data_IF_480396944194
#
_entry.id   IF_480396944194
#
_cell.length_a   1.000
_cell.length_b   1.000
_cell.length_c   1.000
_cell.angle_alpha   90.00
_cell.angle_beta   90.00
_cell.angle_gamma   90.00
#
_symmetry.space_group_name_H-M   'P 1'
#
loop_
_entity.id
_entity.type
_entity.pdbx_description
1 polymer ?
#
# COMPACT_ATOMS: atom_id res chain seq x y z
N UNK A 1 -37.47 67.09 37.62
CA UNK A 1 -37.56 66.06 37.96
C UNK A 1 -36.60 64.94 37.32
N UNK A 2 -35.25 65.71 36.11
CA UNK A 2 -34.66 64.81 35.19
C UNK A 2 -33.08 64.69 35.38
N UNK A 3 -33.11 65.58 36.56
CA UNK A 3 -31.16 65.50 36.59
C UNK A 3 -30.91 64.26 37.59
N UNK A 4 -31.77 63.55 38.83
CA UNK A 4 -31.47 62.67 39.64
C UNK A 4 -31.39 61.30 38.66
N UNK A 5 -32.31 60.84 37.66
CA UNK A 5 -31.88 60.19 36.89
C UNK A 5 -30.87 59.59 36.15
N UNK A 6 -29.84 60.98 35.51
CA UNK A 6 -28.69 61.09 34.95
C UNK A 6 -27.58 60.62 35.59
N UNK A 7 -27.84 61.19 36.95
CA UNK A 7 -26.41 61.12 38.05
C UNK A 7 -26.90 59.54 38.62
N UNK A 8 -27.76 58.67 38.69
CA UNK A 8 -27.63 57.47 38.91
C UNK A 8 -27.65 56.69 38.07
N UNK A 9 -27.75 56.82 36.47
CA UNK A 9 -26.97 56.19 35.43
C UNK A 9 -25.96 56.39 35.36
N UNK A 10 -24.89 57.15 35.48
CA UNK A 10 -23.79 58.06 35.71
C UNK A 10 -22.97 56.95 36.75
N UNK A 11 -23.40 56.61 37.60
CA UNK A 11 -22.75 56.47 39.16
C UNK A 11 -23.22 54.68 39.01
N UNK A 12 -24.05 53.87 38.29
CA UNK A 12 -23.82 52.67 38.10
C UNK A 12 -22.90 52.43 36.66
N UNK A 13 -22.81 53.61 36.00
CA UNK A 13 -21.77 53.10 34.35
C UNK A 13 -20.37 53.54 35.15
N UNK A 14 -19.81 54.21 36.09
CA UNK A 14 -18.65 54.26 36.66
C UNK A 14 -17.97 53.32 37.91
N UNK A 15 -19.28 52.45 38.18
CA UNK A 15 -18.93 51.18 39.31
C UNK A 15 -18.96 49.89 38.32
N UNK A 16 -19.20 50.17 37.27
CA UNK A 16 -19.20 48.79 36.42
C UNK A 16 -18.16 48.73 35.53
N UNK A 17 -17.29 49.89 35.09
CA UNK A 17 -16.29 50.06 34.62
C UNK A 17 -15.36 49.27 34.84
N UNK A 18 -14.83 49.04 36.41
CA UNK A 18 -13.67 48.62 36.64
C UNK A 18 -13.54 47.23 35.97
N UNK A 19 -14.97 46.46 36.53
CA UNK A 19 -15.43 45.27 36.65
C UNK A 19 -15.25 44.58 35.14
N UNK A 20 -15.37 45.88 34.35
CA UNK A 20 -16.04 45.18 33.11
C UNK A 20 -14.05 45.19 32.19
N UNK A 21 -13.33 46.37 32.69
CA UNK A 21 -12.11 46.17 32.57
C UNK A 21 -11.04 44.66 33.22
N UNK A 22 -11.32 44.74 34.53
CA UNK A 22 -10.92 43.60 34.75
C UNK A 22 -11.61 42.05 33.82
N UNK A 23 -12.57 41.88 33.58
CA UNK A 23 -13.00 40.86 32.91
C UNK A 23 -12.36 40.92 31.45
N UNK A 24 -12.42 41.99 31.01
CA UNK A 24 -11.65 41.88 29.58
C UNK A 24 -9.90 41.35 29.55
N UNK A 25 -9.39 42.06 30.78
CA UNK A 25 -7.70 41.66 30.89
C UNK A 25 -7.78 40.14 31.29
N UNK A 26 -8.91 39.49 32.24
CA UNK A 26 -9.02 38.04 32.48
C UNK A 26 -9.26 37.64 31.14
N UNK A 27 -9.65 37.66 30.32
CA UNK A 27 -10.26 37.35 28.68
C UNK A 27 -9.11 37.22 27.96
N UNK A 28 -8.95 38.83 27.91
CA UNK A 28 -7.08 38.66 27.22
C UNK A 28 -6.08 37.76 27.59
N UNK A 29 -5.73 37.67 29.07
CA UNK A 29 -4.30 36.70 29.65
C UNK A 29 -5.36 35.05 29.31
N UNK A 30 -6.59 34.55 29.32
CA UNK A 30 -6.54 33.47 28.91
C UNK A 30 -6.87 33.18 27.27
N UNK A 31 -6.91 34.53 26.51
CA UNK A 31 -6.85 33.98 25.05
C UNK A 31 -5.43 34.01 24.91
N UNK A 32 -4.56 34.62 25.46
CA UNK A 32 -2.62 34.79 25.18
C UNK A 32 -2.73 33.36 25.60
N UNK A 33 -2.90 33.05 26.86
CA UNK A 33 -2.31 31.57 27.33
C UNK A 33 -2.51 30.34 26.87
N UNK A 34 -3.85 30.46 26.26
CA UNK A 34 -4.26 29.34 25.18
C UNK A 34 -3.60 29.36 24.13
N UNK A 35 -3.07 30.17 23.80
CA UNK A 35 -2.67 30.56 22.29
C UNK A 35 -1.51 30.58 22.60
N UNK A 36 -0.45 30.72 23.58
CA UNK A 36 0.99 30.56 24.00
C UNK A 36 1.03 28.98 23.81
N UNK A 37 0.31 27.99 23.97
CA UNK A 37 0.13 27.14 24.73
C UNK A 37 -0.04 25.70 23.72
N UNK A 38 0.25 26.30 22.19
CA UNK A 38 0.09 25.63 20.88
C UNK A 38 1.18 25.76 19.98
N UNK A 39 2.39 25.66 20.10
CA UNK A 39 3.31 25.87 19.48
C UNK A 39 3.79 23.85 19.23
N UNK A 40 2.64 23.44 18.79
CA UNK A 40 2.85 22.22 18.20
C UNK A 40 4.12 22.00 17.49
N UNK A 41 5.54 21.56 17.82
CA UNK A 41 6.82 21.39 17.12
C UNK A 41 6.49 20.32 16.43
N UNK A 42 5.84 20.70 15.05
CA UNK A 42 5.88 19.41 13.66
C UNK A 42 6.97 19.18 13.53
N UNK A 43 7.65 18.15 14.41
CA UNK A 43 9.01 17.08 14.08
C UNK A 43 8.77 16.85 12.28
N UNK A 44 9.85 17.53 11.69
CA UNK A 44 9.87 17.27 10.71
C UNK A 44 10.86 16.04 10.26
N UNK A 45 10.45 15.10 10.19
CA UNK A 45 10.95 13.78 9.35
C UNK A 45 11.61 14.05 8.15
N UNK A 46 13.01 13.60 8.49
CA UNK A 46 13.84 13.46 6.98
C UNK A 46 13.19 12.75 6.47
N UNK A 47 13.98 12.72 4.91
CA UNK A 47 13.72 11.60 3.95
C UNK A 47 14.69 10.31 4.07
N UNK A 48 14.09 9.26 3.92
CA UNK A 48 14.75 8.38 4.24
C UNK A 48 15.96 7.95 3.20
N UNK A 49 17.15 7.77 4.61
CA UNK A 49 18.28 7.80 3.30
C UNK A 49 18.33 6.26 2.96
N UNK A 50 18.81 5.83 1.63
CA UNK A 50 19.17 4.42 1.22
C UNK A 50 19.79 3.37 1.88
N UNK A 51 19.05 2.32 2.09
CA UNK A 51 19.72 1.54 3.14
C UNK A 51 21.01 0.38 1.95
N UNK A 52 22.31 -0.16 2.74
CA UNK A 52 22.90 -0.46 2.25
C UNK A 52 22.09 -2.43 2.36
N UNK A 53 21.76 -2.59 1.12
CA UNK A 53 20.73 -4.36 1.40
C UNK A 53 21.88 -5.06 1.59
N UNK A 54 22.29 -6.39 1.92
CA UNK A 54 22.25 -7.35 1.82
C UNK A 54 21.95 -8.27 0.84
N UNK A 55 22.80 -8.97 0.17
CA UNK A 55 22.45 -9.81 -1.20
C UNK A 55 21.70 -11.47 -0.86
N UNK A 56 21.56 -11.65 0.69
CA UNK A 56 20.63 -13.03 1.15
C UNK A 56 19.61 -12.33 2.09
N UNK A 57 18.18 -12.62 1.65
CA UNK A 57 16.83 -12.81 2.17
C UNK A 57 16.46 -13.95 2.80
N UNK A 58 16.45 -14.35 3.93
CA UNK A 58 16.20 -15.93 4.57
C UNK A 58 14.75 -15.86 4.42
N UNK A 59 14.45 -16.24 3.68
CA UNK A 59 12.75 -17.19 3.99
C UNK A 59 12.20 -18.03 5.08
N UNK A 60 11.16 -17.96 5.35
CA UNK A 60 10.20 -18.74 6.00
C UNK A 60 9.51 -19.40 5.71
N UNK A 61 9.32 -21.04 5.13
CA UNK A 61 7.49 -21.26 4.29
C UNK A 61 7.13 -22.50 5.10
N UNK A 62 7.37 -21.93 6.77
CA UNK A 62 6.83 -22.97 7.77
C UNK A 62 5.33 -22.17 7.72
N UNK A 63 4.36 -23.18 7.79
CA UNK A 63 2.64 -23.18 7.90
C UNK A 63 2.89 -22.02 9.64
N UNK A 64 2.11 -20.75 9.52
CA UNK A 64 1.39 -20.50 11.07
C UNK A 64 0.34 -20.07 10.87
N UNK A 65 -0.20 -20.09 12.24
CA UNK A 65 -1.68 -19.54 12.42
C UNK A 65 -1.41 -17.97 12.39
N UNK A 66 -2.75 -17.40 12.44
CA UNK A 66 -3.13 -15.98 12.20
C UNK A 66 -2.89 -15.28 13.55
N UNK A 67 -2.56 -16.00 14.07
CA UNK A 67 -2.28 -15.36 15.84
C UNK A 67 -0.71 -15.00 15.49
N UNK A 68 -0.12 -16.36 15.30
CA UNK A 68 1.43 -16.16 15.20
C UNK A 68 1.76 -15.03 14.30
N UNK A 69 0.90 -14.93 13.07
CA UNK A 69 1.12 -13.70 12.14
C UNK A 69 1.06 -12.53 12.39
N UNK A 70 0.06 -12.35 13.48
CA UNK A 70 -0.07 -10.72 13.86
C UNK A 70 1.24 -10.38 15.02
N UNK A 71 1.89 -11.47 15.70
CA UNK A 71 2.96 -11.20 16.56
C UNK A 71 4.23 -10.77 16.00
N UNK A 72 3.75 -11.29 14.55
CA UNK A 72 5.37 -10.98 13.96
C UNK A 72 5.67 -9.83 12.82
N UNK A 73 3.67 -9.54 12.73
CA UNK A 73 3.83 -8.28 11.90
C UNK A 73 3.02 -6.94 13.00
N UNK A 74 3.45 -6.93 14.12
CA UNK A 74 3.11 -6.17 14.83
C UNK A 74 2.60 -4.62 14.99
N UNK A 75 4.14 -4.28 14.02
CA UNK A 75 4.05 -3.12 13.83
C UNK A 75 3.34 -2.29 12.32
N UNK A 76 2.70 -3.05 11.88
CA UNK A 76 1.52 -3.35 10.26
C UNK A 76 0.44 -2.59 11.30
N UNK A 77 0.15 -1.51 10.49
CA UNK A 77 -1.40 -0.65 10.34
C UNK A 77 -2.15 -1.62 10.26
N UNK A 78 -3.58 -1.52 10.32
CA UNK A 78 -4.61 -1.93 10.20
C UNK A 78 -4.88 -1.88 8.60
N UNK A 79 -5.36 -2.89 7.62
CA UNK A 79 -5.37 -3.14 6.40
C UNK A 79 -4.14 -3.00 5.93
N UNK A 80 -2.93 -3.99 6.56
CA UNK A 80 -1.70 -4.12 6.22
C UNK A 80 -0.80 -2.34 5.54
N UNK A 81 -1.05 -1.38 6.03
CA UNK A 81 -0.50 -0.25 5.53
C UNK A 81 0.81 -0.22 6.73
N UNK A 82 1.73 0.41 6.49
CA UNK A 82 3.12 0.51 6.78
C UNK A 82 3.77 1.73 6.63
N UNK A 83 4.14 2.69 7.27
CA UNK A 83 4.79 3.71 7.22
C UNK A 83 6.52 3.82 7.90
N UNK A 84 7.60 3.82 7.70
CA UNK A 84 8.48 4.35 8.44
C UNK A 84 8.39 5.04 9.73
N UNK A 85 8.65 4.77 11.01
CA UNK A 85 8.64 5.67 11.68
C UNK A 85 9.44 6.94 12.01
N UNK A 86 10.59 6.59 11.39
CA UNK A 86 11.98 7.84 11.25
C UNK A 86 11.98 9.21 10.55
N UNK A 87 11.40 8.32 8.90
CA UNK A 87 11.88 9.38 7.86
C UNK A 87 10.85 9.12 7.23
N UNK A 88 10.62 9.76 5.78
CA UNK A 88 9.72 10.08 5.29
C UNK A 88 10.08 9.28 3.94
N UNK A 89 9.20 7.99 3.66
CA UNK A 89 9.84 7.62 2.58
C UNK A 89 9.45 7.99 1.11
N UNK A 90 10.79 7.78 0.18
CA UNK A 90 10.91 8.80 -1.33
C UNK A 90 9.53 7.48 -1.90
N UNK A 91 8.89 6.56 -1.63
CA UNK A 91 7.85 5.87 -2.75
C UNK A 91 7.01 4.95 -2.11
N UNK A 92 5.74 5.54 -2.06
CA UNK A 92 4.51 5.02 -1.86
C UNK A 92 4.29 3.72 -2.46
N UNK A 93 4.36 2.26 -2.42
CA UNK A 93 4.19 1.55 -2.93
C UNK A 93 2.77 0.87 -2.18
N UNK A 94 2.33 0.98 -3.48
CA UNK A 94 1.05 -0.50 -3.29
C UNK A 94 1.40 -2.00 -3.28
N UNK A 95 1.25 -2.85 -3.29
CA UNK A 95 1.28 -4.13 -3.34
C UNK A 95 -0.02 -5.25 -3.87
N UNK A 96 -0.09 -5.08 -4.67
CA UNK A 96 -1.52 -5.72 -5.21
C UNK A 96 -1.30 -7.54 -5.31
N UNK A 97 -2.05 -8.05 -4.80
CA UNK A 97 -1.95 -9.45 -4.89
C UNK A 97 -3.06 -9.81 -5.42
N UNK A 98 -3.37 -10.75 -6.10
CA UNK A 98 -4.84 -11.32 -6.70
C UNK A 98 -4.70 -12.61 -5.94
N UNK A 99 -6.11 -13.32 -5.06
CA UNK A 99 -5.94 -14.04 -4.07
C UNK A 99 -7.24 -14.99 -4.35
N UNK A 100 -7.16 -16.23 -4.43
CA UNK A 100 -8.52 -17.12 -4.24
C UNK A 100 -8.06 -18.52 -3.67
N UNK A 101 -8.68 -19.09 -2.17
CA UNK A 101 -8.40 -20.09 -1.70
C UNK A 101 -7.01 -20.79 -1.21
N UNK A 102 -6.07 -19.57 -0.71
CA UNK A 102 -5.03 -19.37 -0.72
C UNK A 102 -4.22 -19.13 0.23
N UNK A 103 -4.90 -19.51 1.34
CA UNK A 103 -4.65 -19.53 2.61
C UNK A 103 -3.64 -19.55 3.36
N UNK A 104 -3.03 -20.71 3.94
CA UNK A 104 -1.38 -20.83 4.08
C UNK A 104 -0.16 -20.38 3.08
N UNK A 105 -0.58 -20.43 1.68
CA UNK A 105 0.40 -19.09 0.74
C UNK A 105 0.24 -17.59 1.56
N UNK A 106 -0.53 -17.36 1.66
CA UNK A 106 -1.19 -15.57 2.24
C UNK A 106 -0.50 -15.43 3.60
N UNK A 107 -0.69 -16.30 4.52
CA UNK A 107 0.01 -16.53 5.72
C UNK A 107 2.06 -16.30 5.18
N UNK A 108 2.63 -18.00 4.61
CA UNK A 108 3.96 -17.52 4.45
C UNK A 108 3.98 -15.98 3.78
N UNK A 109 3.42 -15.41 2.71
CA UNK A 109 3.72 -14.53 2.10
C UNK A 109 4.10 -13.24 3.24
N UNK A 110 2.70 -12.94 3.72
CA UNK A 110 2.73 -12.04 4.57
C UNK A 110 3.72 -12.22 5.39
N UNK A 111 4.22 -13.27 6.36
CA UNK A 111 5.56 -13.22 7.07
C UNK A 111 6.52 -13.28 6.83
N UNK A 112 6.86 -12.95 5.35
CA UNK A 112 8.05 -12.65 4.83
C UNK A 112 8.51 -11.27 4.03
N UNK A 113 7.35 -10.61 3.41
CA UNK A 113 6.69 -9.47 2.72
C UNK A 113 6.85 -8.45 3.80
N UNK A 114 6.42 -8.64 4.81
CA UNK A 114 6.16 -7.39 5.69
C UNK A 114 7.63 -7.05 6.08
N UNK A 115 8.61 -7.23 6.77
CA UNK A 115 9.93 -7.29 7.28
C UNK A 115 10.46 -7.27 5.85
N UNK A 116 10.55 -7.69 5.09
CA UNK A 116 11.26 -7.43 3.67
C UNK A 116 11.23 -6.04 2.84
N UNK A 117 9.71 -5.75 3.26
CA UNK A 117 9.72 -4.30 2.51
C UNK A 117 9.89 -2.94 3.64
N UNK A 118 9.79 -3.43 5.10
CA UNK A 118 10.18 -2.62 5.95
C UNK A 118 12.48 -2.41 5.91
N UNK A 119 12.25 -3.10 5.72
CA UNK A 119 13.91 -3.07 5.45
C UNK A 119 14.66 -2.29 3.82
N UNK A 120 13.71 -2.33 3.33
CA UNK A 120 13.73 -1.13 2.26
C UNK A 120 13.14 -0.02 2.44
N UNK A 121 12.82 0.58 4.10
CA UNK A 121 11.74 1.80 4.71
C UNK A 121 10.89 2.64 3.26
N UNK A 122 10.14 1.73 2.93
CA UNK A 122 8.80 2.09 2.08
C UNK A 122 7.85 2.39 3.41
N UNK A 123 6.86 3.15 2.18
CA UNK A 123 5.45 3.49 2.98
C UNK A 123 4.94 2.34 1.85
N UNK A 124 4.47 1.39 2.50
CA UNK A 124 3.53 0.59 1.73
C UNK A 124 1.97 0.35 2.02
N UNK A 125 1.60 -0.31 1.12
CA UNK A 125 0.50 -0.92 1.68
C UNK A 125 0.03 -2.69 0.84
N UNK A 126 -0.40 -3.43 1.23
CA UNK A 126 -0.83 -4.95 0.71
C UNK A 126 -2.19 -4.95 1.08
N UNK A 127 -2.90 -5.17 -0.84
CA UNK A 127 -4.00 -5.33 -1.10
C UNK A 127 -4.06 -6.65 -1.66
N UNK A 128 -4.71 -7.51 -0.77
CA UNK A 128 -5.27 -9.17 -1.07
C UNK A 128 -7.08 -8.49 -1.63
N UNK A 129 -6.83 -9.04 -3.65
CA UNK A 129 -7.94 -8.97 -4.03
C UNK A 129 -8.21 -10.25 -4.42
N UNK A 130 -9.20 -10.51 -3.90
CA UNK A 130 -10.32 -12.14 -3.82
C UNK A 130 -10.83 -11.64 -4.80
N UNK A 131 -11.34 -13.38 -5.41
CA UNK A 131 -12.18 -13.63 -6.98
C UNK A 131 -13.28 -14.06 -5.77
N UNK A 132 -14.46 -13.96 -6.51
CA UNK A 132 -15.96 -14.95 -5.74
C UNK A 132 -15.59 -15.92 -6.47
N UNK A 133 -15.42 -17.03 -5.71
CA UNK A 133 -15.58 -18.93 -5.87
C UNK A 133 -16.03 -19.40 -7.13
N UNK A 134 -17.38 -19.02 -7.11
CA UNK A 134 -18.09 -19.48 -8.29
C UNK A 134 -17.41 -18.80 -10.13
N UNK A 135 -16.78 -18.13 -10.10
CA UNK A 135 -16.25 -17.44 -11.26
C UNK A 135 -14.53 -18.02 -11.79
N UNK A 136 -14.56 -18.05 -12.65
CA UNK A 136 -13.16 -18.54 -13.10
C UNK A 136 -12.35 -17.39 -12.84
N UNK A 137 -10.97 -17.87 -12.20
CA UNK A 137 -9.97 -17.18 -12.02
C UNK A 137 -9.45 -15.76 -13.32
N UNK A 138 -9.76 -15.02 -12.88
CA UNK A 138 -8.65 -14.01 -13.40
C UNK A 138 -8.18 -12.80 -13.23
N UNK A 139 -6.67 -13.46 -13.35
CA UNK A 139 -5.23 -12.61 -12.46
C UNK A 139 -5.44 -11.05 -12.87
N UNK A 140 -5.38 -11.10 -14.55
CA UNK A 140 -5.64 -9.62 -14.51
C UNK A 140 -6.77 -8.65 -13.93
N UNK A 141 -7.83 -8.92 -14.49
CA UNK A 141 -8.50 -8.25 -13.94
C UNK A 141 -8.82 -7.99 -12.22
N UNK A 142 -8.17 -8.46 -11.26
CA UNK A 142 -8.01 -8.53 -10.01
C UNK A 142 -6.23 -7.54 -9.84
N UNK A 143 -5.51 -7.52 -10.53
CA UNK A 143 -4.45 -6.61 -10.74
C UNK A 143 -5.03 -5.49 -11.05
N UNK A 144 -5.93 -5.06 -12.30
CA UNK A 144 -6.59 -3.70 -12.76
C UNK A 144 -7.70 -3.25 -11.38
N UNK A 145 -8.22 -4.26 -10.87
CA UNK A 145 -9.17 -3.66 -10.19
C UNK A 145 -8.09 -3.38 -8.43
N UNK A 146 -7.48 -3.95 -7.87
CA UNK A 146 -6.38 -3.58 -6.87
C UNK A 146 -5.81 -2.14 -7.23
N UNK A 147 -5.82 -2.04 -8.46
CA UNK A 147 -4.62 -0.85 -9.41
C UNK A 147 -5.52 0.38 -8.45
N UNK A 148 -6.77 -0.21 -9.33
CA UNK A 148 -7.83 1.23 -8.92
C UNK A 148 -8.34 1.68 -7.91
N UNK A 149 -8.54 0.43 -6.68
CA UNK A 149 -8.96 0.78 -5.42
C UNK A 149 -8.00 1.25 -4.70
N UNK A 150 -6.87 0.37 -4.77
CA UNK A 150 -5.26 0.97 -3.95
C UNK A 150 -5.06 2.52 -4.01
N UNK A 151 -5.77 3.00 -5.26
CA UNK A 151 -5.31 4.66 -5.48
C UNK A 151 -6.72 5.70 -5.17
N UNK A 152 -7.41 5.09 -5.02
CA UNK A 152 -8.45 5.66 -4.15
C UNK A 152 -8.43 5.72 -3.39
N UNK A 153 -7.47 5.12 -2.00
CA UNK A 153 -7.17 5.20 -0.53
C UNK A 153 -6.09 5.53 -0.17
N UNK A 154 -5.13 5.71 -1.30
CA UNK A 154 -4.31 6.16 -0.83
C UNK A 154 -3.33 7.16 -2.21
N UNK A 155 -2.57 8.10 -1.83
CA UNK A 155 -1.32 8.37 -3.21
C UNK A 155 -0.29 7.91 -3.33
N UNK A 156 -0.49 6.21 -3.54
CA UNK A 156 0.89 5.82 -4.07
C UNK A 156 0.99 5.69 -5.62
N UNK A 157 2.62 6.05 -5.39
CA UNK A 157 3.11 6.34 -7.03
C UNK A 157 3.86 4.98 -7.53
N UNK A 158 4.15 3.74 -6.70
CA UNK A 158 4.38 2.08 -7.58
C UNK A 158 3.41 1.40 -7.04
N UNK A 159 3.25 0.65 -8.09
CA UNK A 159 2.86 -0.20 -7.99
C UNK A 159 3.29 -1.47 -8.34
N UNK A 160 2.87 -2.94 -7.18
CA UNK A 160 3.67 -3.90 -7.56
C UNK A 160 2.94 -4.80 -7.19
N UNK A 161 2.51 -5.23 -8.65
CA UNK A 161 1.71 -6.99 -9.10
C UNK A 161 2.44 -8.18 -8.49
N UNK A 162 1.50 -8.87 -7.51
CA UNK A 162 2.57 -9.81 -6.86
C UNK A 162 2.01 -10.98 -6.57
N UNK A 163 2.23 -12.21 -7.38
CA UNK A 163 2.03 -13.52 -7.16
C UNK A 163 2.04 -13.75 -5.91
N UNK A 164 1.14 -14.37 -4.50
CA UNK A 164 1.09 -14.98 -3.42
C UNK A 164 2.07 -15.80 -2.88
N UNK A 165 2.34 -16.79 -4.23
CA UNK A 165 3.17 -17.91 -3.86
C UNK A 165 4.65 -17.38 -4.19
N UNK A 166 5.08 -16.41 -4.65
CA UNK A 166 6.60 -15.57 -5.07
C UNK A 166 7.06 -15.23 -3.88
N UNK A 167 8.25 -15.67 -3.34
CA UNK A 167 9.08 -14.83 -2.01
C UNK A 167 10.21 -14.74 -2.68
N UNK A 168 10.39 -12.76 -2.01
CA UNK A 168 12.00 -12.43 -2.83
C UNK A 168 12.92 -13.47 -1.79
N UNK A 169 13.77 -13.39 -2.45
CA UNK A 169 15.14 -14.10 -2.14
C UNK A 169 16.56 -12.82 -1.93
N UNK A 170 16.50 -11.80 -2.27
CA UNK A 170 17.58 -10.97 -1.77
C UNK A 170 17.03 -9.28 -1.82
N UNK A 171 17.54 -8.77 -1.32
CA UNK A 171 17.06 -7.60 -0.29
C UNK A 171 17.39 -7.03 -1.69
N UNK A 172 18.47 -6.78 -2.47
CA UNK A 172 18.71 -5.89 -3.32
C UNK A 172 17.66 -5.63 -4.68
N UNK A 173 16.85 -6.51 -4.55
CA UNK A 173 15.76 -6.76 -5.20
C UNK A 173 14.76 -5.39 -4.85
N UNK A 174 14.74 -4.29 -5.15
CA UNK A 174 14.29 -3.18 -4.64
C UNK A 174 12.59 -2.92 -5.57
N UNK A 175 11.64 -2.78 -3.81
CA UNK A 175 10.25 -2.77 -4.06
C UNK A 175 9.58 -1.12 -4.84
N UNK A 176 10.45 -1.01 -5.13
CA UNK A 176 10.78 0.54 -6.10
C UNK A 176 10.25 0.41 -7.36
N UNK A 177 9.47 1.51 -7.69
CA UNK A 177 9.36 1.74 -8.95
C UNK A 177 10.63 2.48 -10.05
N UNK A 178 10.92 2.68 -11.11
CA UNK A 178 12.18 3.23 -12.32
C UNK A 178 11.27 3.74 -12.97
N UNK A 179 12.51 4.70 -13.70
CA UNK A 179 11.77 5.16 -15.17
C UNK A 179 11.12 4.34 -16.30
N UNK A 180 11.13 2.73 -15.89
CA UNK A 180 10.77 1.83 -16.96
C UNK A 180 10.10 0.52 -16.18
N UNK A 181 8.71 0.39 -16.29
CA UNK A 181 8.31 -1.14 -15.84
C UNK A 181 9.32 -1.86 -15.37
N UNK A 182 9.08 -2.73 -14.78
CA UNK A 182 10.30 -3.46 -14.11
C UNK A 182 9.69 -5.16 -14.02
N UNK A 183 9.94 -5.81 -14.75
CA UNK A 183 10.11 -7.35 -14.42
C UNK A 183 11.06 -7.73 -13.36
N UNK A 184 10.43 -8.14 -12.15
CA UNK A 184 11.07 -8.23 -10.59
C UNK A 184 11.80 -9.71 -10.46
N UNK A 185 11.22 -10.71 -11.32
CA UNK A 185 11.38 -12.20 -11.39
C UNK A 185 12.23 -12.35 -12.17
N UNK A 186 13.91 -12.85 -12.36
CA UNK A 186 14.38 -13.43 -13.17
C UNK A 186 14.97 -14.85 -13.24
N UNK A 187 14.87 -15.43 -12.22
CA UNK A 187 15.12 -16.72 -11.50
C UNK A 187 14.08 -17.30 -10.35
N UNK A 188 13.15 -18.34 -10.24
CA UNK A 188 12.60 -18.79 -9.15
C UNK A 188 13.50 -20.63 -8.86
N UNK A 189 13.24 -21.25 -8.04
CA UNK A 189 13.51 -22.23 -7.86
C UNK A 189 13.12 -23.88 -8.73
N UNK A 190 11.88 -22.94 -10.03
CA UNK A 190 11.34 -24.01 -10.93
C UNK A 190 11.79 -23.69 -11.80
N UNK A 191 12.09 -22.46 -12.41
CA UNK A 191 12.50 -22.08 -13.69
C UNK A 191 13.40 -20.85 -13.73
N UNK A 192 14.16 -20.60 -14.70
CA UNK A 192 15.26 -19.29 -15.30
C UNK A 192 14.30 -18.93 -16.54
N UNK A 193 14.02 -17.51 -16.27
CA UNK A 193 13.95 -16.54 -16.95
C UNK A 193 14.30 -15.51 -17.63
N UNK A 194 16.03 -15.58 -17.62
CA UNK A 194 16.48 -14.56 -17.76
C UNK A 194 16.54 -14.23 -19.44
N UNK A 195 16.80 -15.31 -20.10
CA UNK A 195 16.43 -15.38 -21.46
C UNK A 195 15.00 -14.95 -22.55
N UNK A 196 13.95 -14.91 -21.56
CA UNK A 196 12.83 -14.58 -22.18
C UNK A 196 12.20 -13.47 -21.92
N UNK A 197 10.84 -13.46 -22.74
CA UNK A 197 9.96 -12.59 -22.59
C UNK A 197 9.15 -12.47 -21.76
N UNK A 198 8.90 -13.81 -20.89
CA UNK A 198 8.63 -13.55 -19.55
C UNK A 198 8.08 -12.60 -18.68
N UNK A 199 6.74 -12.18 -18.42
CA UNK A 199 6.95 -11.04 -17.70
C UNK A 199 5.61 -10.92 -17.07
N UNK A 200 5.48 -12.49 -15.86
CA UNK A 200 4.69 -12.42 -14.90
C UNK A 200 5.10 -12.59 -13.77
N UNK A 201 4.54 -13.10 -12.57
CA UNK A 201 4.96 -13.05 -11.32
C UNK A 201 5.01 -11.80 -10.46
N UNK A 202 6.17 -11.05 -10.71
CA UNK A 202 6.09 -9.98 -9.49
C UNK A 202 6.60 -8.74 -10.71
N UNK A 203 5.68 -7.44 -11.13
CA UNK A 203 6.05 -6.36 -11.76
C UNK A 203 5.87 -5.35 -11.16
N UNK A 204 6.62 -4.26 -11.49
CA UNK A 204 6.73 -2.96 -10.73
C UNK A 204 6.07 -2.11 -12.14
N UNK A 205 5.00 -1.02 -11.89
CA UNK A 205 5.09 -0.18 -12.37
C UNK A 205 4.47 0.88 -11.81
N UNK A 206 5.34 2.21 -12.78
CA UNK A 206 5.10 3.77 -11.69
C UNK A 206 2.92 3.57 -12.01
N UNK A 207 2.46 4.55 -11.70
CA UNK A 207 0.73 5.01 -12.23
C UNK A 207 0.56 5.49 -13.77
N UNK A 208 1.75 6.05 -13.75
CA UNK A 208 1.59 6.89 -15.06
C UNK A 208 1.79 5.32 -16.42
N UNK A 209 3.21 5.14 -15.92
CA UNK A 209 2.92 3.30 -17.27
C UNK A 209 2.00 3.01 -17.15
N UNK A 210 1.17 1.88 -16.20
CA UNK A 210 0.61 1.33 -16.06
C UNK A 210 -0.56 1.87 -16.64
N UNK A 211 -1.08 3.33 -16.39
CA UNK A 211 -2.01 3.81 -16.62
C UNK A 211 -2.08 3.83 -18.67
N UNK A 212 -0.73 4.13 -19.26
CA UNK A 212 -0.30 4.41 -20.66
C UNK A 212 -0.57 3.01 -20.77
N UNK A 213 -0.06 2.32 -20.14
CA UNK A 213 -0.58 0.23 -21.39
C UNK A 213 -1.60 0.14 -21.21
N UNK A 214 -2.76 0.64 -20.46
CA UNK A 214 -3.87 0.69 -20.43
C UNK A 214 -4.24 -0.89 -19.81
N UNK A 215 -2.93 -1.24 -18.24
CA UNK A 215 -3.00 -2.33 -17.69
C UNK A 215 -3.57 -3.11 -18.22
N UNK A 216 -3.81 -4.50 -17.13
CA UNK A 216 -3.67 -6.21 -17.57
C UNK A 216 -5.07 -6.16 -18.80
N UNK A 217 -5.03 -7.30 -19.64
CA UNK A 217 -6.03 -7.25 -20.62
C UNK A 217 -7.35 -8.21 -19.28
N UNK A 218 -8.25 -7.80 -19.46
CA UNK A 218 -9.64 -8.88 -18.70
C UNK A 218 -10.10 -9.25 -19.74
N UNK A 219 -9.93 -9.85 -20.35
CA UNK A 219 -10.11 -11.19 -21.17
C UNK A 219 -10.40 -12.72 -20.92
N UNK A 220 -8.78 -12.85 -20.17
CA UNK A 220 -8.30 -14.09 -20.24
C UNK A 220 -8.66 -14.39 -18.55
N UNK A 221 -9.43 -15.75 -18.64
CA UNK A 221 -9.36 -16.58 -17.05
C UNK A 221 -9.40 -17.80 -17.43
N UNK A 222 -8.23 -18.28 -16.33
CA UNK A 222 -7.56 -19.49 -16.07
C UNK A 222 -6.12 -18.42 -15.78
N UNK A 223 -5.18 -20.03 -16.23
CA UNK A 223 -3.56 -19.66 -16.02
C UNK A 223 -3.31 -18.87 -17.81
N UNK A 224 -2.39 -18.28 -17.68
CA UNK A 224 -1.15 -17.69 -18.67
C UNK A 224 -2.43 -16.63 -20.05
N UNK A 225 -1.19 -15.83 -20.25
CA UNK A 225 -1.56 -15.34 -21.56
C UNK A 225 -1.70 -13.86 -21.04
N UNK A 226 -2.29 -13.62 -20.05
CA UNK A 226 -2.87 -12.16 -19.44
C UNK A 226 -0.98 -11.66 -19.28
N UNK A 227 0.11 -11.93 -18.64
CA UNK A 227 1.35 -11.55 -18.55
C UNK A 227 2.24 -11.34 -20.44
N UNK A 228 2.00 -12.37 -21.10
CA UNK A 228 2.52 -11.95 -22.18
C UNK A 228 1.56 -10.76 -23.14
N UNK A 229 0.42 -10.74 -22.75
CA UNK A 229 -0.10 -10.23 -23.72
C UNK A 229 -0.04 -8.44 -22.87
N UNK A 230 0.12 -8.25 -21.75
CA UNK A 230 0.85 -7.23 -20.81
C UNK A 230 2.24 -6.64 -21.76
N UNK A 231 2.65 -7.59 -21.19
CA UNK A 231 4.45 -7.61 -22.02
C UNK A 231 4.40 -6.58 -23.56
N UNK A 232 3.63 -7.14 -24.26
CA UNK A 232 2.92 -7.14 -25.94
C UNK A 232 2.20 -4.99 -25.53
N UNK A 233 1.57 -5.06 -24.64
CA UNK A 233 1.03 -3.62 -24.53
C UNK A 233 2.20 -2.32 -23.93
N UNK A 234 3.14 -3.25 -23.02
CA UNK A 234 4.53 -2.31 -22.64
C UNK A 234 5.25 -2.20 -23.73
N UNK A 235 5.52 -2.87 -25.00
CA UNK A 235 6.36 -2.51 -25.94
C UNK A 235 5.24 -1.55 -27.09
N UNK A 236 4.37 -2.13 -27.13
CA UNK A 236 3.23 -1.17 -27.80
C UNK A 236 2.97 0.19 -27.20
N UNK A 237 2.76 0.69 -26.33
CA UNK A 237 2.95 1.95 -25.71
C UNK A 237 4.85 2.56 -25.95
N UNK A 238 5.53 2.26 -26.65
CA UNK A 238 7.18 2.68 -26.57
C UNK A 238 7.79 2.70 -25.58
N UNK A 239 7.40 1.64 -24.43
CA UNK A 239 7.84 1.23 -23.36
C UNK A 239 8.70 0.24 -22.94
N UNK A 240 10.58 0.38 -22.40
CA UNK A 240 11.57 -0.75 -22.65
C UNK A 240 10.94 -1.29 -21.42
N UNK A 241 10.99 -2.66 -20.70
CA UNK A 241 11.22 -3.70 -19.81
C UNK A 241 12.45 -3.72 -18.97
N UNK A 242 12.60 -2.62 -17.66
CA UNK A 242 13.93 -3.20 -17.38
C UNK A 242 13.54 -4.57 -16.40
N UNK A 243 14.08 -5.63 -16.85
CA UNK A 243 14.88 -6.57 -16.30
C UNK A 243 15.92 -6.65 -15.23
N UNK A 244 15.43 -7.08 -13.69
CA UNK A 244 16.66 -7.64 -12.75
C UNK A 244 17.79 -8.87 -13.33
N UNK A 245 18.96 -8.19 -12.67
CA UNK A 245 20.01 -9.67 -13.38
C UNK A 245 19.50 -10.84 -12.54
N UNK A 246 20.33 -11.71 -12.92
CA UNK A 246 19.72 -13.30 -12.28
C UNK A 246 20.21 -13.48 -10.64
N UNK A 247 21.44 -12.54 -10.04
CA UNK A 247 21.88 -12.57 -8.73
C UNK A 247 20.99 -11.69 -7.95
N UNK A 248 19.61 -10.61 -8.27
CA UNK A 248 18.74 -10.09 -7.75
C UNK A 248 17.32 -10.55 -7.70
N UNK A 249 16.64 -10.61 -9.00
CA UNK A 249 15.72 -10.95 -9.33
C UNK A 249 15.45 -12.79 -8.81
N UNK A 250 15.82 -13.21 -7.38
CA UNK A 250 15.72 -14.57 -6.88
C UNK A 250 14.45 -14.61 -6.09
N UNK A 251 13.27 -15.63 -6.43
CA UNK A 251 12.17 -15.89 -5.51
C UNK A 251 12.20 -17.45 -5.58
N UNK A 252 11.92 -17.80 -4.09
CA UNK A 252 11.25 -18.85 -3.81
C UNK A 252 9.46 -19.29 -4.30
N UNK A 253 9.37 -20.18 -5.29
CA UNK A 253 8.26 -20.05 -5.17
C UNK A 253 7.28 -21.50 -4.73
N UNK A 254 6.15 -21.20 -3.92
CA UNK A 254 5.99 -22.14 -2.51
C UNK A 254 5.35 -23.28 -3.59
N UNK A 255 4.86 -23.06 -4.49
CA UNK A 255 4.06 -24.05 -5.54
C UNK A 255 3.11 -24.65 -5.53
N UNK A 256 1.95 -24.94 -6.49
CA UNK A 256 0.80 -25.43 -6.06
C UNK A 256 0.08 -25.88 -7.60
N UNK A 257 -0.72 -26.66 -7.24
CA UNK A 257 -1.76 -27.00 -8.60
C UNK A 257 -1.63 -26.11 -9.60
N UNK A 258 -1.92 -26.26 -10.99
CA UNK A 258 -1.92 -24.92 -12.00
C UNK A 258 -3.58 -25.48 -12.33
N UNK A 259 -3.92 -23.92 -12.43
CA UNK A 259 -5.78 -23.72 -12.60
C UNK A 259 -5.15 -24.67 -14.77
N UNK A 260 -6.38 -24.69 -15.01
CA UNK A 260 -6.52 -25.07 -16.41
C UNK A 260 -6.79 -23.93 -17.25
N UNK A 261 -5.49 -24.28 -18.73
CA UNK A 261 -5.23 -22.90 -19.06
C UNK A 261 -6.36 -21.85 -19.42
N UNK A 262 -5.95 -20.64 -19.79
CA UNK A 262 -7.11 -19.96 -19.76
C UNK A 262 -7.79 -19.95 -21.41
N UNK A 263 -8.73 -19.86 -21.27
CA UNK A 263 -10.02 -19.42 -22.38
C UNK A 263 -10.57 -18.25 -22.52
N UNK A 264 -10.75 -17.77 -23.50
CA UNK A 264 -11.05 -16.84 -23.95
C UNK A 264 -12.75 -16.25 -23.58
N UNK A 265 -12.96 -15.75 -22.48
CA UNK A 265 -14.79 -15.08 -22.04
C UNK A 265 -14.84 -14.02 -21.67
N UNK A 266 -15.60 -13.26 -22.02
CA UNK A 266 -16.26 -12.04 -21.59
C UNK A 266 -16.69 -12.41 -20.73
N UNK A 267 -16.86 -11.77 -19.47
CA UNK A 267 -17.63 -11.99 -17.91
C UNK A 267 -18.24 -10.94 -17.38
N UNK A 268 -19.13 -10.62 -17.18
CA UNK A 268 -19.41 -9.61 -16.02
C UNK A 268 -19.15 -9.84 -14.10
N UNK A 269 -19.11 -8.90 -13.54
CA UNK A 269 -17.90 -9.14 -12.45
C UNK A 269 -19.04 -8.39 -11.09
N UNK A 270 -19.00 -9.13 -9.94
CA UNK A 270 -19.05 -8.35 -8.40
C UNK A 270 -17.24 -8.64 -8.24
N UNK A 271 -16.69 -7.82 -7.16
CA UNK A 271 -15.50 -8.05 -6.60
C UNK A 271 -16.04 -7.55 -5.17
N UNK A 272 -15.52 -8.14 -4.18
CA UNK A 272 -14.90 -7.96 -3.23
C UNK A 272 -13.70 -7.80 -2.81
N UNK A 273 -13.37 -6.35 -2.12
CA UNK A 273 -12.51 -6.00 -1.43
C UNK A 273 -12.05 -7.02 -0.21
N UNK A 274 -11.31 -7.34 0.13
CA UNK A 274 -11.12 -8.01 1.34
C UNK A 274 -9.66 -6.98 1.80
N UNK A 275 -9.88 -5.98 3.02
CA UNK A 275 -9.17 -5.34 3.79
C UNK A 275 -8.21 -6.43 4.55
N UNK A 276 -7.25 -6.93 4.78
CA UNK A 276 -6.34 -7.62 5.50
C UNK A 276 -7.27 -7.32 7.15
N UNK A 277 -8.22 -7.68 7.48
CA UNK A 277 -8.44 -8.03 8.74
C UNK A 277 -8.27 -8.82 9.88
N UNK A 278 -7.09 -7.49 10.57
CA UNK A 278 -6.51 -8.23 11.88
C UNK A 278 -7.79 -8.22 12.61
N UNK A 279 -8.70 -9.50 13.18
CA UNK A 279 -9.51 -9.38 14.26
C UNK A 279 -9.35 -7.99 14.95
N UNK A 280 -10.00 -7.03 14.84
CA UNK A 280 -10.17 -5.79 16.25
C UNK A 280 -11.51 -5.41 15.75
N UNK A 281 -12.37 -5.41 16.31
CA UNK A 281 -13.70 -5.10 16.26
C UNK A 281 -14.16 -3.57 15.62
N UNK A 282 -15.31 -4.11 14.80
CA UNK A 282 -15.92 -3.04 14.42
C UNK A 282 -15.61 -2.24 12.97
N UNK A 283 -15.89 -2.71 11.57
CA UNK A 283 -16.50 -1.58 10.65
C UNK A 283 -16.53 -2.52 9.76
N UNK A 284 -18.12 -3.22 9.26
CA UNK A 284 -18.76 -3.42 8.63
C UNK A 284 -18.64 -2.04 7.09
N UNK A 285 -18.06 -2.39 6.16
CA UNK A 285 -18.31 -1.45 4.88
C UNK A 285 -19.36 -2.70 4.26
N UNK A 286 -20.63 -2.46 4.12
CA UNK A 286 -21.45 -2.85 2.80
C UNK A 286 -21.26 -2.38 1.74
#
# INVERSE_FOLDING_TARGET
MDSDRTDMLRNKLVKSFPLYVVLLTILLYLYWTLNESVSVEVEVKPICKSVSLNSFYNISTENISWEVLEHHINNVLPGGRYTPPRCISRWRVAIIVPYRDRENHLKVFLRNIHPFLQQQRLDYGIFVIEMETSKPFNRGLLMNVGFNESRRLYNYNCFIFHDVDLLPRDTRNSYCCSGHPKRMVSVNNKRNYTKTNYFGGVNAFSKDHFIRVNGFPNMYSGWGREDDDLYHRVLNAKLTVQKLPFNVGRYTNLGHQQATLAKEKYFSFFIFLFYYRLHTNSVEIK
#
